data_IF_767509598412
#
_entry.id   IF_767509598412
#
_cell.length_a   1.000
_cell.length_b   1.000
_cell.length_c   1.000
_cell.angle_alpha   90.00
_cell.angle_beta   90.00
_cell.angle_gamma   90.00
#
_symmetry.space_group_name_H-M   'P 1'
#
loop_
_entity.id
_entity.type
_entity.pdbx_description
1 polymer ?
2 non-polymer ?
3 non-polymer ?
4 water ?
#
# COMPACT_ATOMS: atom_id res chain seq x y z
N UNK A 14 -5.95 3.95 31.68
CA UNK A 14 -4.81 4.83 31.48
C UNK A 14 -4.85 5.97 32.53
N UNK A 15 -3.79 6.12 33.33
CA UNK A 15 -3.87 6.96 34.53
C UNK A 15 -3.78 8.44 34.21
N UNK A 16 -4.33 9.26 35.13
CA UNK A 16 -4.30 10.70 34.93
C UNK A 16 -2.87 11.23 34.95
N UNK A 17 -2.01 10.65 35.79
CA UNK A 17 -0.60 11.05 35.83
C UNK A 17 0.06 10.80 34.47
N UNK A 18 -0.27 9.69 33.84
CA UNK A 18 0.32 9.38 32.53
C UNK A 18 -0.18 10.36 31.47
N UNK A 19 -1.48 10.69 31.48
CA UNK A 19 -2.01 11.63 30.51
C UNK A 19 -1.34 13.00 30.67
N UNK A 20 -1.19 13.46 31.91
CA UNK A 20 -0.51 14.73 32.14
C UNK A 20 0.94 14.71 31.66
N UNK A 21 1.60 13.55 31.77
CA UNK A 21 2.96 13.44 31.26
C UNK A 21 2.99 13.54 29.73
N UNK A 22 2.02 12.94 29.05
CA UNK A 22 1.91 13.09 27.60
C UNK A 22 1.68 14.56 27.23
N UNK A 23 0.75 15.21 27.93
CA UNK A 23 0.47 16.62 27.66
C UNK A 23 1.70 17.49 27.90
N UNK A 24 2.55 17.11 28.87
CA UNK A 24 3.76 17.88 29.12
C UNK A 24 4.73 17.83 27.94
N UNK A 25 4.66 16.77 27.11
CA UNK A 25 5.55 16.68 25.96
C UNK A 25 5.00 17.45 24.76
N UNK A 26 3.74 17.18 24.38
CA UNK A 26 3.23 17.68 23.11
C UNK A 26 2.30 18.88 23.26
N UNK A 27 1.85 19.17 24.46
CA UNK A 27 0.88 20.25 24.65
C UNK A 27 -0.52 19.73 24.80
N UNK A 28 -1.30 20.36 25.68
CA UNK A 28 -2.65 19.88 25.96
C UNK A 28 -3.53 19.71 24.72
N UNK A 29 -3.53 20.61 23.73
CA UNK A 29 -4.42 20.40 22.57
C UNK A 29 -4.06 19.16 21.76
N UNK A 30 -2.88 18.62 21.93
CA UNK A 30 -2.39 17.52 21.10
C UNK A 30 -2.46 16.16 21.79
N UNK A 31 -3.22 16.05 22.89
CA UNK A 31 -3.51 14.78 23.54
C UNK A 31 -5.01 14.67 23.68
N UNK A 32 -5.59 13.55 23.28
CA UNK A 32 -7.03 13.36 23.49
C UNK A 32 -7.32 11.97 24.04
N UNK A 33 -8.15 11.93 25.08
CA UNK A 33 -8.75 10.69 25.57
C UNK A 33 -10.25 10.62 25.30
N UNK A 34 -10.77 11.49 24.44
CA UNK A 34 -12.20 11.51 24.15
C UNK A 34 -12.59 10.29 23.33
N UNK A 35 -13.75 9.73 23.66
CA UNK A 35 -14.22 8.48 23.04
C UNK A 35 -14.28 8.60 21.51
N UNK A 36 -14.89 9.67 21.00
CA UNK A 36 -15.08 9.77 19.56
C UNK A 36 -13.76 9.93 18.83
N UNK A 37 -12.81 10.66 19.43
CA UNK A 37 -11.50 10.84 18.80
C UNK A 37 -10.74 9.53 18.78
N UNK A 38 -10.81 8.76 19.86
CA UNK A 38 -10.16 7.46 19.88
C UNK A 38 -10.80 6.50 18.88
N UNK A 39 -12.13 6.50 18.76
CA UNK A 39 -12.77 5.59 17.82
C UNK A 39 -12.35 5.89 16.39
N UNK A 40 -12.19 7.17 16.04
CA UNK A 40 -11.76 7.56 14.69
C UNK A 40 -10.36 7.07 14.39
N UNK A 41 -9.58 6.75 15.42
CA UNK A 41 -8.22 6.27 15.25
C UNK A 41 -8.08 4.80 15.57
N UNK A 42 -9.18 4.08 15.71
CA UNK A 42 -9.16 2.67 16.08
C UNK A 42 -9.36 1.73 14.90
N UNK A 43 -9.43 2.27 13.69
CA UNK A 43 -9.71 1.46 12.52
C UNK A 43 -9.04 2.11 11.32
N UNK A 44 -8.91 1.33 10.25
CA UNK A 44 -8.48 1.88 8.97
C UNK A 44 -9.59 1.71 7.94
N UNK A 45 -9.25 1.48 6.68
CA UNK A 45 -10.29 1.32 5.67
C UNK A 45 -10.77 -0.12 5.56
N UNK A 46 -10.16 -1.06 6.28
CA UNK A 46 -10.52 -2.46 6.22
C UNK A 46 -11.76 -2.76 7.08
N UNK A 47 -12.26 -3.99 6.93
CA UNK A 47 -13.36 -4.49 7.73
C UNK A 47 -12.97 -4.85 9.16
N UNK A 48 -11.69 -4.83 9.49
CA UNK A 48 -11.27 -5.21 10.84
C UNK A 48 -11.96 -4.33 11.87
N UNK A 49 -12.48 -4.96 12.93
CA UNK A 49 -13.34 -4.22 13.84
C UNK A 49 -12.57 -3.13 14.55
N UNK A 50 -13.24 -2.01 14.78
CA UNK A 50 -12.61 -0.88 15.43
C UNK A 50 -12.19 -1.24 16.85
N UNK A 51 -10.92 -0.96 17.19
CA UNK A 51 -10.40 -1.19 18.53
C UNK A 51 -9.72 0.09 18.95
N UNK A 52 -10.41 0.95 19.70
CA UNK A 52 -9.90 2.30 19.94
C UNK A 52 -8.71 2.29 20.88
N UNK A 53 -7.70 3.10 20.58
CA UNK A 53 -6.61 3.31 21.53
C UNK A 53 -7.15 4.01 22.76
N UNK A 54 -6.36 3.97 23.84
CA UNK A 54 -6.73 4.66 25.07
C UNK A 54 -6.50 6.17 24.98
N UNK A 55 -5.65 6.62 24.07
CA UNK A 55 -5.42 8.03 23.85
C UNK A 55 -4.87 8.20 22.44
N UNK A 56 -5.04 9.40 21.89
CA UNK A 56 -4.39 9.81 20.64
C UNK A 56 -3.51 11.01 20.93
N UNK A 57 -2.28 10.99 20.40
CA UNK A 57 -1.30 12.03 20.63
C UNK A 57 -0.77 12.48 19.27
N UNK A 58 -0.63 13.80 19.09
CA UNK A 58 -0.09 14.39 17.87
C UNK A 58 1.24 15.08 18.18
N UNK A 59 2.37 14.39 18.08
CA UNK A 59 3.65 15.08 18.30
C UNK A 59 3.91 16.10 17.20
N UNK A 60 4.59 17.19 17.59
CA UNK A 60 4.83 18.29 16.68
C UNK A 60 6.23 18.33 16.08
N UNK A 61 7.16 17.51 16.59
CA UNK A 61 8.51 17.41 16.04
C UNK A 61 9.10 16.09 16.52
N UNK A 62 10.28 15.76 15.99
CA UNK A 62 10.88 14.45 16.26
C UNK A 62 11.28 14.32 17.71
N UNK A 63 11.72 15.40 18.35
CA UNK A 63 12.03 15.33 19.79
C UNK A 63 10.81 14.90 20.58
N UNK A 64 9.62 15.40 20.23
CA UNK A 64 8.40 15.00 20.89
C UNK A 64 8.04 13.55 20.60
N UNK A 65 8.24 13.08 19.36
CA UNK A 65 8.01 11.67 19.08
C UNK A 65 8.88 10.80 19.99
N UNK A 66 10.15 11.16 20.10
CA UNK A 66 11.08 10.40 20.93
C UNK A 66 10.63 10.39 22.38
N UNK A 67 10.21 11.53 22.90
CA UNK A 67 9.82 11.60 24.30
C UNK A 67 8.50 10.89 24.57
N UNK A 68 7.56 10.92 23.61
CA UNK A 68 6.33 10.16 23.79
C UNK A 68 6.61 8.67 23.76
N UNK A 69 7.45 8.23 22.81
CA UNK A 69 7.78 6.81 22.76
C UNK A 69 8.45 6.35 24.04
N UNK A 70 9.41 7.13 24.55
CA UNK A 70 10.12 6.72 25.76
C UNK A 70 9.17 6.65 26.94
N UNK A 71 8.26 7.63 27.06
CA UNK A 71 7.25 7.60 28.12
C UNK A 71 6.41 6.34 28.05
N UNK A 72 5.88 6.03 26.86
CA UNK A 72 5.02 4.85 26.72
C UNK A 72 5.80 3.58 26.98
N UNK A 73 6.96 3.47 26.35
CA UNK A 73 7.76 2.25 26.43
C UNK A 73 8.08 1.91 27.88
N UNK A 74 8.59 2.89 28.62
CA UNK A 74 9.01 2.63 29.98
C UNK A 74 7.85 2.41 30.94
N UNK A 75 6.65 2.84 30.57
CA UNK A 75 5.49 2.60 31.42
C UNK A 75 4.68 1.37 30.99
N UNK A 76 5.15 0.62 29.99
CA UNK A 76 4.43 -0.56 29.56
C UNK A 76 3.16 -0.27 28.79
N UNK A 77 3.11 0.83 28.06
CA UNK A 77 1.93 1.26 27.31
C UNK A 77 2.20 1.02 25.83
N UNK A 78 1.35 0.27 25.12
CA UNK A 78 1.57 0.07 23.69
C UNK A 78 1.52 1.36 22.89
N UNK A 79 2.26 1.35 21.78
CA UNK A 79 2.38 2.48 20.87
C UNK A 79 1.85 2.03 19.51
N UNK A 80 0.96 2.82 18.91
CA UNK A 80 0.45 2.49 17.58
C UNK A 80 0.71 3.67 16.66
N UNK A 81 1.68 3.57 15.74
CA UNK A 81 1.87 4.68 14.79
C UNK A 81 0.66 4.78 13.87
N UNK A 82 0.28 6.02 13.55
CA UNK A 82 -0.89 6.27 12.73
C UNK A 82 -0.51 7.32 11.70
N UNK A 83 -0.68 6.98 10.42
CA UNK A 83 -0.42 7.96 9.39
C UNK A 83 -1.71 8.60 8.92
N UNK A 84 -2.19 8.20 7.75
CA UNK A 84 -3.47 8.64 7.24
C UNK A 84 -4.59 7.61 7.38
N UNK A 85 -4.33 6.46 7.99
CA UNK A 85 -5.38 5.50 8.29
C UNK A 85 -6.04 4.89 7.07
N UNK A 86 -5.32 4.80 5.95
CA UNK A 86 -5.86 4.22 4.73
C UNK A 86 -5.43 2.76 4.53
N UNK A 87 -4.72 2.17 5.50
CA UNK A 87 -4.35 0.78 5.38
C UNK A 87 -5.56 -0.14 5.32
N UNK A 88 -5.32 -1.37 4.88
CA UNK A 88 -6.43 -2.31 4.71
C UNK A 88 -6.20 -3.63 5.43
N UNK A 89 -5.26 -3.67 6.39
CA UNK A 89 -5.10 -4.91 7.16
C UNK A 89 -5.18 -4.68 8.67
N UNK A 90 -5.77 -3.59 9.12
CA UNK A 90 -5.97 -3.39 10.54
C UNK A 90 -4.72 -2.98 11.28
N UNK A 91 -3.74 -2.45 10.56
CA UNK A 91 -2.48 -2.09 11.19
C UNK A 91 -2.63 -1.10 12.33
N UNK A 92 -3.61 -0.19 12.26
CA UNK A 92 -3.75 0.80 13.31
C UNK A 92 -4.72 0.38 14.41
N UNK A 93 -5.37 -0.78 14.30
CA UNK A 93 -6.29 -1.22 15.34
C UNK A 93 -5.55 -1.45 16.65
N UNK A 94 -6.03 -0.84 17.74
CA UNK A 94 -5.33 -0.90 19.02
C UNK A 94 -5.78 -2.14 19.79
N UNK A 95 -5.29 -3.31 19.33
CA UNK A 95 -5.79 -4.57 19.87
C UNK A 95 -5.44 -4.75 21.34
N UNK A 96 -4.41 -4.06 21.85
CA UNK A 96 -4.06 -4.10 23.25
C UNK A 96 -4.17 -2.72 23.90
N UNK A 97 -5.00 -1.87 23.32
CA UNK A 97 -5.11 -0.49 23.78
C UNK A 97 -3.82 0.27 23.57
N UNK A 98 -3.61 1.29 24.39
CA UNK A 98 -2.38 2.06 24.35
C UNK A 98 -2.56 3.42 23.70
N UNK A 99 -1.45 3.98 23.25
CA UNK A 99 -1.38 5.35 22.74
C UNK A 99 -1.20 5.30 21.23
N UNK A 100 -2.14 5.87 20.51
CA UNK A 100 -2.04 6.06 19.07
C UNK A 100 -1.29 7.36 18.79
N UNK A 101 -0.22 7.28 18.01
CA UNK A 101 0.60 8.44 17.72
C UNK A 101 0.28 8.87 16.29
N UNK A 102 -0.52 9.93 16.16
CA UNK A 102 -0.84 10.47 14.85
C UNK A 102 0.28 11.40 14.42
N UNK A 103 0.96 11.06 13.34
CA UNK A 103 2.19 11.73 12.95
C UNK A 103 1.99 12.85 11.94
N UNK A 104 0.75 13.19 11.58
CA UNK A 104 0.56 13.99 10.39
C UNK A 104 0.73 15.49 10.62
N UNK A 105 0.90 15.97 11.85
CA UNK A 105 1.23 17.38 11.98
C UNK A 105 2.66 17.72 11.59
N UNK A 106 3.51 16.70 11.41
CA UNK A 106 4.87 16.88 10.97
C UNK A 106 4.76 16.74 9.46
N UNK A 107 4.62 17.86 8.75
CA UNK A 107 4.14 17.81 7.37
C UNK A 107 5.04 18.59 6.41
N UNK A 108 6.33 18.70 6.71
CA UNK A 108 7.24 19.49 5.90
C UNK A 108 8.04 18.65 4.93
N UNK A 109 8.26 19.21 3.74
CA UNK A 109 9.21 18.69 2.76
C UNK A 109 10.52 19.42 2.99
N UNK A 110 11.62 18.67 3.07
CA UNK A 110 12.94 19.25 3.27
C UNK A 110 13.95 18.61 2.33
N UNK A 111 15.12 19.23 2.27
CA UNK A 111 16.27 18.69 1.56
C UNK A 111 15.91 18.28 0.14
N UNK A 112 15.14 19.11 -0.55
CA UNK A 112 14.88 18.82 -1.95
C UNK A 112 16.19 18.97 -2.72
N UNK A 113 16.66 17.89 -3.30
CA UNK A 113 17.91 17.86 -4.07
C UNK A 113 17.56 17.43 -5.48
N UNK A 114 17.12 18.38 -6.30
CA UNK A 114 16.69 18.03 -7.65
C UNK A 114 17.85 17.48 -8.47
N UNK A 115 19.05 18.05 -8.32
CA UNK A 115 20.22 17.59 -9.06
C UNK A 115 20.62 16.16 -8.71
N UNK A 116 20.23 15.68 -7.53
CA UNK A 116 20.51 14.31 -7.09
C UNK A 116 19.31 13.41 -7.18
N UNK A 117 18.14 13.93 -7.59
CA UNK A 117 16.92 13.15 -7.67
C UNK A 117 16.48 12.62 -6.30
N UNK A 118 16.48 13.49 -5.29
CA UNK A 118 16.08 13.01 -3.96
C UNK A 118 15.39 14.13 -3.18
N UNK A 119 14.62 13.72 -2.16
CA UNK A 119 13.86 14.64 -1.32
C UNK A 119 13.61 13.96 0.01
N UNK A 120 13.44 14.74 1.08
CA UNK A 120 13.11 14.22 2.40
C UNK A 120 11.73 14.72 2.79
N UNK A 121 10.87 13.81 3.25
CA UNK A 121 9.50 14.15 3.64
C UNK A 121 9.17 13.65 5.04
N UNK A 122 8.37 14.43 5.75
CA UNK A 122 7.81 14.08 7.05
C UNK A 122 6.47 13.37 6.89
N UNK A 123 5.96 12.73 7.95
CA UNK A 123 4.79 11.84 7.77
C UNK A 123 3.51 12.50 7.29
N UNK A 124 3.31 13.79 7.54
CA UNK A 124 2.12 14.46 7.04
C UNK A 124 2.12 14.76 5.55
N UNK A 125 3.24 14.52 4.86
CA UNK A 125 3.32 14.77 3.42
C UNK A 125 2.73 13.58 2.67
N UNK A 126 1.75 13.84 1.82
CA UNK A 126 1.18 12.82 0.94
C UNK A 126 1.83 12.90 -0.43
N UNK A 127 1.59 11.87 -1.24
CA UNK A 127 2.13 11.88 -2.60
C UNK A 127 1.61 13.09 -3.38
N UNK A 128 0.32 13.41 -3.23
CA UNK A 128 -0.23 14.59 -3.92
C UNK A 128 0.51 15.85 -3.52
N UNK A 129 0.71 16.04 -2.22
CA UNK A 129 1.43 17.22 -1.75
C UNK A 129 2.82 17.29 -2.34
N UNK A 130 3.53 16.15 -2.36
CA UNK A 130 4.89 16.16 -2.88
C UNK A 130 4.91 16.49 -4.37
N UNK A 131 4.03 15.84 -5.14
CA UNK A 131 4.08 16.08 -6.58
C UNK A 131 3.59 17.47 -6.95
N UNK A 132 2.68 18.04 -6.15
CA UNK A 132 2.32 19.45 -6.33
C UNK A 132 3.51 20.36 -6.06
N UNK A 133 4.27 20.06 -5.02
CA UNK A 133 5.43 20.86 -4.67
C UNK A 133 6.50 20.77 -5.75
N UNK A 134 6.56 19.64 -6.45
CA UNK A 134 7.52 19.40 -7.51
C UNK A 134 7.02 19.86 -8.85
N UNK A 135 5.85 20.51 -8.88
CA UNK A 135 5.29 20.94 -10.14
C UNK A 135 6.27 21.94 -10.76
N UNK A 136 6.59 21.76 -12.04
CA UNK A 136 7.49 22.59 -12.83
C UNK A 136 8.96 22.27 -12.58
N UNK A 137 9.28 21.26 -11.76
CA UNK A 137 10.67 20.87 -11.53
C UNK A 137 11.19 19.88 -12.56
N UNK A 138 10.30 19.26 -13.33
CA UNK A 138 10.67 18.18 -14.22
C UNK A 138 10.82 16.85 -13.53
N UNK A 139 10.59 16.79 -12.22
CA UNK A 139 10.70 15.56 -11.45
C UNK A 139 9.34 15.19 -10.85
N UNK A 140 9.19 13.92 -10.49
CA UNK A 140 7.96 13.48 -9.83
C UNK A 140 8.28 12.25 -8.99
N UNK A 141 7.37 11.95 -8.07
CA UNK A 141 7.48 10.73 -7.27
C UNK A 141 6.44 9.73 -7.75
N UNK A 142 6.84 8.54 -8.19
CA UNK A 142 5.90 7.67 -8.93
C UNK A 142 5.04 6.71 -8.13
N UNK A 143 5.42 6.31 -6.91
CA UNK A 143 4.69 5.22 -6.26
C UNK A 143 3.32 5.71 -5.84
N UNK A 144 2.26 5.15 -6.43
CA UNK A 144 0.92 5.74 -6.39
C UNK A 144 -0.17 4.78 -5.92
N UNK A 145 -0.23 4.47 -4.62
CA UNK A 145 -1.45 3.87 -4.08
C UNK A 145 -2.65 4.76 -4.37
N UNK A 146 -3.81 4.13 -4.48
CA UNK A 146 -5.01 4.87 -4.85
C UNK A 146 -5.43 5.91 -3.83
N UNK A 147 -5.12 5.66 -2.56
CA UNK A 147 -5.48 6.58 -1.49
C UNK A 147 -4.44 7.68 -1.34
N UNK A 148 -4.89 8.83 -0.85
CA UNK A 148 -4.04 9.98 -0.53
C UNK A 148 -3.31 9.69 0.78
N UNK A 149 -2.32 8.80 0.69
CA UNK A 149 -1.69 8.28 1.90
C UNK A 149 -0.41 9.04 2.28
N UNK A 150 -0.12 9.00 3.57
CA UNK A 150 1.19 9.44 4.08
C UNK A 150 2.32 8.68 3.40
N UNK A 151 3.33 9.43 2.91
CA UNK A 151 4.47 8.77 2.28
C UNK A 151 5.27 7.95 3.28
N UNK A 152 5.35 8.42 4.53
CA UNK A 152 6.02 7.61 5.55
C UNK A 152 5.19 6.37 5.90
N UNK A 153 3.85 6.48 5.86
CA UNK A 153 3.02 5.29 6.00
C UNK A 153 3.22 4.32 4.87
N UNK A 154 3.40 4.84 3.65
CA UNK A 154 3.70 3.99 2.49
C UNK A 154 5.04 3.28 2.66
N UNK A 155 6.03 3.97 3.23
CA UNK A 155 7.28 3.29 3.57
C UNK A 155 7.03 2.20 4.61
N UNK A 156 6.20 2.50 5.62
CA UNK A 156 5.97 1.52 6.68
C UNK A 156 5.27 0.27 6.15
N UNK A 157 4.36 0.43 5.18
CA UNK A 157 3.68 -0.76 4.67
C UNK A 157 4.40 -1.44 3.51
N UNK A 158 5.41 -0.80 2.93
CA UNK A 158 6.04 -1.33 1.73
C UNK A 158 5.15 -1.23 0.50
N UNK A 159 4.47 -0.10 0.35
CA UNK A 159 3.43 0.07 -0.68
C UNK A 159 3.99 0.00 -2.10
N UNK A 160 3.10 -0.29 -3.04
CA UNK A 160 3.43 -0.11 -4.46
C UNK A 160 2.28 0.68 -5.06
N UNK A 161 2.09 0.54 -6.36
CA UNK A 161 1.06 1.32 -7.04
C UNK A 161 1.07 0.97 -8.51
N UNK A 162 0.24 1.68 -9.29
CA UNK A 162 0.17 1.37 -10.72
C UNK A 162 1.49 1.65 -11.44
N UNK A 163 2.27 2.63 -10.98
CA UNK A 163 3.51 2.95 -11.65
C UNK A 163 4.65 2.02 -11.28
N UNK A 164 4.46 1.09 -10.35
CA UNK A 164 5.59 0.33 -9.84
C UNK A 164 6.19 -0.60 -10.90
N UNK A 165 5.37 -1.09 -11.84
CA UNK A 165 5.88 -1.98 -12.87
C UNK A 165 7.08 -1.39 -13.61
N UNK A 166 7.10 -0.07 -13.80
CA UNK A 166 8.23 0.59 -14.43
C UNK A 166 9.16 1.30 -13.46
N UNK A 167 8.60 1.95 -12.43
CA UNK A 167 9.37 2.88 -11.61
C UNK A 167 9.68 2.35 -10.21
N UNK A 168 9.24 1.15 -9.87
CA UNK A 168 9.60 0.52 -8.62
C UNK A 168 8.59 0.74 -7.50
N UNK A 169 8.72 -0.07 -6.45
CA UNK A 169 7.88 0.01 -5.26
C UNK A 169 8.50 0.97 -4.25
N UNK A 170 7.89 1.08 -3.07
CA UNK A 170 8.54 1.87 -2.02
C UNK A 170 9.92 1.30 -1.67
N UNK A 171 10.06 -0.03 -1.66
CA UNK A 171 11.37 -0.62 -1.36
C UNK A 171 12.42 -0.17 -2.36
N UNK A 172 12.02 0.02 -3.63
CA UNK A 172 12.97 0.45 -4.64
C UNK A 172 13.30 1.94 -4.54
N UNK A 173 12.41 2.74 -3.94
CA UNK A 173 12.53 4.17 -3.99
C UNK A 173 12.76 4.84 -2.63
N UNK A 174 12.90 4.08 -1.56
CA UNK A 174 13.27 4.63 -0.26
C UNK A 174 14.79 4.47 -0.09
N UNK A 175 15.46 5.61 0.07
CA UNK A 175 16.93 5.71 0.11
C UNK A 175 17.42 5.77 1.56
N UNK A 176 16.59 6.28 2.45
CA UNK A 176 16.99 6.48 3.84
C UNK A 176 15.72 6.67 4.65
N UNK A 177 15.80 6.35 5.96
CA UNK A 177 14.67 6.54 6.84
C UNK A 177 15.16 7.12 8.15
N UNK A 178 14.40 8.04 8.71
CA UNK A 178 14.62 8.48 10.09
C UNK A 178 13.59 7.77 10.96
N UNK A 179 14.05 7.03 11.97
CA UNK A 179 13.19 6.16 12.74
C UNK A 179 13.39 6.43 14.23
N UNK A 180 12.29 6.68 14.94
CA UNK A 180 12.33 6.68 16.40
C UNK A 180 12.09 5.24 16.83
N UNK A 181 13.10 4.64 17.43
CA UNK A 181 12.98 3.28 17.93
C UNK A 181 12.03 3.23 19.14
N UNK A 182 11.54 2.05 19.49
CA UNK A 182 10.49 1.95 20.52
C UNK A 182 10.83 2.65 21.83
N UNK A 183 12.09 2.59 22.27
CA UNK A 183 12.49 3.23 23.52
C UNK A 183 12.87 4.70 23.36
N UNK A 184 12.69 5.28 22.17
CA UNK A 184 12.92 6.70 21.93
C UNK A 184 14.22 7.06 21.22
N UNK A 185 15.15 6.12 21.06
CA UNK A 185 16.40 6.46 20.38
C UNK A 185 16.12 6.81 18.91
N UNK A 186 16.93 7.72 18.37
CA UNK A 186 16.77 8.17 16.98
C UNK A 186 17.79 7.49 16.07
N UNK A 187 17.29 6.79 15.06
CA UNK A 187 18.11 6.07 14.08
C UNK A 187 17.91 6.68 12.69
N UNK A 188 19.00 6.98 12.02
CA UNK A 188 18.97 7.26 10.59
C UNK A 188 19.51 6.02 9.90
N UNK A 189 18.64 5.29 9.18
CA UNK A 189 18.98 3.91 8.82
C UNK A 189 20.22 3.85 7.95
N UNK A 190 20.39 4.81 7.04
CA UNK A 190 21.58 4.86 6.19
C UNK A 190 22.56 5.95 6.62
N UNK A 191 22.33 6.58 7.76
CA UNK A 191 23.19 7.66 8.25
C UNK A 191 22.53 9.02 8.08
N UNK A 192 22.73 9.93 9.03
CA UNK A 192 22.01 11.20 8.99
C UNK A 192 22.40 12.01 7.77
N UNK A 193 21.40 12.41 6.99
CA UNK A 193 21.61 13.28 5.85
C UNK A 193 22.11 12.59 4.61
N UNK A 194 22.28 11.27 4.63
CA UNK A 194 22.91 10.57 3.51
C UNK A 194 21.92 10.23 2.42
N UNK A 195 22.39 10.29 1.18
CA UNK A 195 21.57 9.93 0.04
C UNK A 195 22.51 9.59 -1.10
N UNK A 196 22.26 8.46 -1.75
CA UNK A 196 23.18 7.95 -2.74
C UNK A 196 22.47 6.85 -3.52
N UNK A 197 23.10 6.39 -4.60
CA UNK A 197 22.46 5.42 -5.46
C UNK A 197 22.64 3.98 -4.99
N UNK A 198 23.76 3.67 -4.34
CA UNK A 198 24.04 2.30 -3.90
C UNK A 198 25.05 2.35 -2.78
N UNK A 199 25.02 1.32 -1.94
CA UNK A 199 25.99 1.19 -0.86
C UNK A 199 26.11 -0.26 -0.45
N UNK A 200 27.33 -0.66 -0.10
CA UNK A 200 27.61 -1.93 0.56
C UNK A 200 28.11 -1.72 1.99
N UNK A 201 27.81 -0.58 2.59
CA UNK A 201 28.40 -0.25 3.89
C UNK A 201 27.59 -0.87 5.02
N UNK A 202 28.10 -1.97 5.57
CA UNK A 202 27.44 -2.59 6.71
C UNK A 202 26.19 -3.33 6.24
N UNK A 203 25.28 -3.54 7.17
CA UNK A 203 24.02 -4.19 6.84
C UNK A 203 22.99 -3.14 6.44
N UNK A 204 22.16 -3.47 5.46
CA UNK A 204 21.22 -2.47 4.95
C UNK A 204 20.05 -2.39 5.93
N UNK A 205 20.08 -1.37 6.79
CA UNK A 205 18.99 -1.20 7.76
C UNK A 205 17.75 -0.58 7.14
N UNK A 206 17.91 0.17 6.05
CA UNK A 206 16.75 0.83 5.45
C UNK A 206 15.71 -0.20 5.02
N UNK A 207 16.16 -1.28 4.38
CA UNK A 207 15.23 -2.30 3.91
C UNK A 207 14.52 -3.05 5.01
N UNK A 208 15.11 -3.09 6.21
CA UNK A 208 14.44 -3.74 7.33
C UNK A 208 13.22 -2.95 7.78
N UNK A 209 13.29 -1.62 7.74
CA UNK A 209 12.19 -0.83 8.26
C UNK A 209 11.13 -0.56 7.21
N UNK A 210 11.46 -0.65 5.92
CA UNK A 210 10.42 -0.60 4.90
C UNK A 210 9.59 -1.87 5.01
N UNK A 211 8.28 -1.71 5.11
CA UNK A 211 7.43 -2.87 5.28
C UNK A 211 7.35 -3.42 6.69
N UNK A 212 7.79 -2.65 7.69
CA UNK A 212 7.73 -3.10 9.07
C UNK A 212 6.42 -2.74 9.77
N UNK A 213 5.57 -1.91 9.15
CA UNK A 213 4.18 -1.68 9.58
C UNK A 213 4.09 -1.11 11.01
N UNK A 214 5.11 -0.39 11.46
CA UNK A 214 5.02 0.20 12.78
C UNK A 214 5.33 -0.72 13.91
N UNK A 215 5.86 -1.92 13.63
CA UNK A 215 6.20 -2.88 14.67
C UNK A 215 7.67 -2.82 15.07
N UNK A 216 8.50 -2.04 14.36
CA UNK A 216 9.92 -1.92 14.69
C UNK A 216 10.34 -0.51 15.10
N UNK A 217 9.43 0.45 15.01
CA UNK A 217 9.79 1.84 15.25
C UNK A 217 8.88 2.76 14.46
N UNK A 218 9.06 4.06 14.69
CA UNK A 218 8.21 5.10 14.13
C UNK A 218 9.00 5.85 13.07
N UNK A 219 8.55 5.79 11.82
CA UNK A 219 9.24 6.51 10.76
C UNK A 219 8.86 7.99 10.84
N UNK A 220 9.84 8.86 11.11
CA UNK A 220 9.57 10.29 11.20
C UNK A 220 10.08 11.09 10.01
N UNK A 221 10.88 10.49 9.14
CA UNK A 221 11.09 11.07 7.82
C UNK A 221 11.52 9.96 6.86
N UNK A 222 11.30 10.20 5.58
CA UNK A 222 11.68 9.27 4.52
C UNK A 222 12.44 10.04 3.46
N UNK A 223 13.60 9.52 3.05
CA UNK A 223 14.32 10.07 1.90
C UNK A 223 13.93 9.27 0.67
N UNK A 224 13.39 9.96 -0.33
CA UNK A 224 12.78 9.31 -1.48
C UNK A 224 13.55 9.61 -2.76
N UNK A 225 13.62 8.60 -3.63
CA UNK A 225 14.13 8.76 -4.99
C UNK A 225 13.08 9.43 -5.87
N UNK A 226 13.46 10.52 -6.52
CA UNK A 226 12.62 11.17 -7.51
C UNK A 226 13.01 10.71 -8.91
N UNK A 227 12.08 10.86 -9.86
CA UNK A 227 12.26 10.42 -11.22
C UNK A 227 11.99 11.55 -12.20
N UNK A 228 12.65 11.52 -13.37
CA UNK A 228 12.35 12.51 -14.41
C UNK A 228 10.96 12.29 -14.97
N UNK A 229 10.24 13.39 -15.20
CA UNK A 229 8.95 13.29 -15.85
C UNK A 229 9.12 12.76 -17.28
N UNK A 230 8.19 11.94 -17.76
CA UNK A 230 8.33 11.39 -19.10
C UNK A 230 8.21 12.47 -20.16
N UNK A 231 8.95 12.27 -21.26
CA UNK A 231 8.89 13.22 -22.36
C UNK A 231 7.48 13.31 -22.93
N UNK A 232 6.82 12.18 -23.09
CA UNK A 232 5.45 12.14 -23.58
C UNK A 232 4.75 10.92 -22.98
N UNK A 233 3.42 11.02 -22.91
CA UNK A 233 2.58 10.03 -22.24
C UNK A 233 1.38 9.69 -23.13
N UNK A 234 1.06 8.41 -23.22
CA UNK A 234 -0.15 7.94 -23.89
C UNK A 234 -0.82 6.91 -22.99
N UNK A 235 -2.12 7.05 -22.78
CA UNK A 235 -2.89 6.09 -22.01
C UNK A 235 -4.01 5.52 -22.88
N UNK A 236 -4.44 4.31 -22.55
CA UNK A 236 -5.49 3.67 -23.34
C UNK A 236 -6.14 2.58 -22.51
N UNK A 237 -7.32 2.16 -22.96
CA UNK A 237 -7.96 0.99 -22.40
C UNK A 237 -8.16 -0.02 -23.51
N UNK A 238 -8.19 -1.30 -23.13
CA UNK A 238 -8.33 -2.40 -24.07
C UNK A 238 -9.25 -3.45 -23.46
N UNK A 239 -10.36 -3.76 -24.16
CA UNK A 239 -11.35 -4.69 -23.67
C UNK A 239 -11.09 -6.07 -24.26
N UNK A 240 -11.32 -7.11 -23.46
CA UNK A 240 -11.01 -8.47 -23.85
C UNK A 240 -12.23 -9.36 -23.72
N UNK A 241 -12.26 -10.47 -24.48
CA UNK A 241 -13.39 -11.39 -24.38
C UNK A 241 -13.41 -12.22 -23.10
N UNK A 242 -12.29 -12.35 -22.40
CA UNK A 242 -12.25 -13.21 -21.22
C UNK A 242 -11.10 -12.76 -20.33
N UNK A 243 -11.17 -13.18 -19.07
CA UNK A 243 -10.07 -12.94 -18.13
C UNK A 243 -8.80 -13.60 -18.66
N UNK A 244 -8.92 -14.85 -19.14
CA UNK A 244 -7.78 -15.56 -19.72
C UNK A 244 -7.09 -14.71 -20.78
N UNK A 245 -7.86 -14.11 -21.71
CA UNK A 245 -7.26 -13.34 -22.79
C UNK A 245 -6.52 -12.12 -22.27
N UNK A 246 -7.09 -11.44 -21.27
CA UNK A 246 -6.45 -10.24 -20.74
C UNK A 246 -5.16 -10.57 -20.01
N UNK A 247 -5.17 -11.66 -19.23
CA UNK A 247 -3.99 -11.97 -18.44
C UNK A 247 -2.91 -12.62 -19.30
N UNK A 248 -3.29 -13.43 -20.30
CA UNK A 248 -2.32 -13.91 -21.27
C UNK A 248 -1.63 -12.75 -21.97
N UNK A 249 -2.39 -11.71 -22.36
CA UNK A 249 -1.78 -10.53 -22.96
C UNK A 249 -0.77 -9.89 -22.03
N UNK A 250 -1.15 -9.75 -20.75
CA UNK A 250 -0.24 -9.15 -19.78
C UNK A 250 1.07 -9.92 -19.71
N UNK A 251 0.98 -11.23 -19.52
CA UNK A 251 2.19 -12.04 -19.42
C UNK A 251 3.03 -11.90 -20.68
N UNK A 252 2.39 -11.88 -21.85
CA UNK A 252 3.17 -11.79 -23.09
C UNK A 252 3.78 -10.41 -23.28
N UNK A 253 3.10 -9.34 -22.82
CA UNK A 253 3.70 -8.02 -22.88
C UNK A 253 4.96 -7.96 -22.02
N UNK A 254 4.89 -8.53 -20.81
CA UNK A 254 6.07 -8.55 -19.93
C UNK A 254 7.17 -9.42 -20.49
N UNK A 255 6.83 -10.57 -21.07
CA UNK A 255 7.88 -11.44 -21.60
C UNK A 255 8.51 -10.86 -22.85
N UNK A 256 7.81 -9.99 -23.56
CA UNK A 256 8.37 -9.27 -24.70
C UNK A 256 9.15 -8.04 -24.28
N UNK A 257 9.25 -7.77 -22.97
CA UNK A 257 10.07 -6.69 -22.42
C UNK A 257 9.61 -5.30 -22.88
N UNK A 258 8.33 -5.13 -23.17
CA UNK A 258 7.81 -3.79 -23.45
C UNK A 258 7.83 -3.00 -22.16
N UNK A 259 8.51 -1.85 -22.09
CA UNK A 259 8.64 -1.11 -20.82
C UNK A 259 7.42 -0.25 -20.50
N UNK A 260 6.25 -0.90 -20.42
CA UNK A 260 5.01 -0.20 -20.13
C UNK A 260 5.14 0.54 -18.80
N UNK A 261 4.54 1.72 -18.72
CA UNK A 261 4.54 2.51 -17.49
C UNK A 261 3.48 2.03 -16.50
N UNK A 262 2.33 1.58 -17.02
CA UNK A 262 1.21 1.16 -16.22
C UNK A 262 0.51 0.04 -16.98
N UNK A 263 0.18 -1.04 -16.28
CA UNK A 263 -0.64 -2.10 -16.87
C UNK A 263 -1.53 -2.68 -15.77
N UNK A 264 -2.79 -2.28 -15.78
CA UNK A 264 -3.74 -2.55 -14.72
C UNK A 264 -4.89 -3.37 -15.24
N UNK A 265 -5.28 -4.39 -14.51
CA UNK A 265 -6.38 -5.26 -14.89
C UNK A 265 -7.62 -4.96 -14.06
N UNK A 266 -8.79 -4.93 -14.73
CA UNK A 266 -10.10 -4.89 -14.08
C UNK A 266 -10.94 -6.00 -14.69
N UNK A 267 -11.57 -6.83 -13.85
CA UNK A 267 -12.51 -7.78 -14.42
C UNK A 267 -13.81 -7.05 -14.74
N UNK A 268 -14.76 -7.78 -15.35
CA UNK A 268 -16.00 -7.12 -15.79
C UNK A 268 -16.75 -6.53 -14.61
N UNK A 269 -16.74 -7.20 -13.45
CA UNK A 269 -17.45 -6.68 -12.27
C UNK A 269 -16.83 -5.36 -11.83
N UNK A 270 -15.50 -5.32 -11.75
CA UNK A 270 -14.80 -4.10 -11.38
C UNK A 270 -15.00 -2.99 -12.42
N UNK A 271 -15.00 -3.35 -13.71
CA UNK A 271 -15.14 -2.31 -14.70
C UNK A 271 -16.53 -1.68 -14.63
N UNK A 272 -17.57 -2.51 -14.46
CA UNK A 272 -18.91 -1.98 -14.27
C UNK A 272 -18.99 -1.11 -13.01
N UNK A 273 -18.40 -1.57 -11.90
CA UNK A 273 -18.42 -0.77 -10.68
C UNK A 273 -17.74 0.58 -10.88
N UNK A 274 -16.61 0.59 -11.60
CA UNK A 274 -15.90 1.84 -11.83
C UNK A 274 -16.70 2.76 -12.76
N UNK A 275 -17.36 2.18 -13.77
CA UNK A 275 -18.25 2.96 -14.63
C UNK A 275 -19.30 3.68 -13.81
N UNK A 276 -19.90 2.97 -12.85
CA UNK A 276 -21.00 3.52 -12.08
C UNK A 276 -20.53 4.56 -11.07
N UNK A 277 -19.28 4.45 -10.64
CA UNK A 277 -18.74 5.30 -9.59
C UNK A 277 -18.00 6.53 -10.13
N UNK A 278 -17.58 6.50 -11.40
CA UNK A 278 -16.73 7.55 -11.93
C UNK A 278 -17.26 8.14 -13.23
N UNK A 279 -18.38 7.66 -13.74
CA UNK A 279 -18.92 8.12 -15.02
C UNK A 279 -17.90 7.94 -16.15
N UNK A 280 -17.00 6.96 -16.03
CA UNK A 280 -16.45 6.33 -17.21
C UNK A 280 -17.58 5.56 -17.91
N UNK A 281 -17.36 5.26 -19.19
CA UNK A 281 -18.34 4.49 -19.96
C UNK A 281 -17.63 3.41 -20.76
N UNK A 282 -16.71 2.70 -20.12
CA UNK A 282 -15.99 1.65 -20.80
C UNK A 282 -16.91 0.45 -21.05
N UNK A 283 -16.69 -0.27 -22.15
CA UNK A 283 -17.39 -1.56 -22.33
C UNK A 283 -17.17 -2.45 -21.12
N UNK A 284 -18.26 -3.05 -20.65
CA UNK A 284 -18.21 -3.91 -19.46
C UNK A 284 -17.62 -5.25 -19.89
N UNK A 285 -16.34 -5.44 -19.58
CA UNK A 285 -15.55 -6.56 -20.04
C UNK A 285 -14.27 -6.58 -19.22
N UNK A 286 -13.59 -7.72 -19.13
CA UNK A 286 -12.23 -7.71 -18.55
C UNK A 286 -11.36 -6.80 -19.39
N UNK A 287 -10.67 -5.88 -18.72
CA UNK A 287 -10.09 -4.72 -19.37
C UNK A 287 -8.69 -4.48 -18.83
N UNK A 288 -7.79 -4.04 -19.70
CA UNK A 288 -6.51 -3.49 -19.28
C UNK A 288 -6.53 -1.98 -19.42
N UNK A 289 -6.11 -1.28 -18.37
CA UNK A 289 -5.73 0.13 -18.46
C UNK A 289 -4.23 0.17 -18.69
N UNK A 290 -3.79 0.87 -19.73
CA UNK A 290 -2.38 0.91 -20.07
C UNK A 290 -1.87 2.35 -20.15
N UNK A 291 -0.60 2.53 -19.83
CA UNK A 291 0.05 3.82 -20.06
C UNK A 291 1.48 3.57 -20.53
N UNK A 292 1.94 4.42 -21.45
CA UNK A 292 3.26 4.31 -22.07
C UNK A 292 3.97 5.64 -21.94
N UNK A 293 5.27 5.59 -21.64
CA UNK A 293 6.12 6.76 -21.49
C UNK A 293 7.28 6.68 -22.47
N UNK A 294 7.60 7.79 -23.12
CA UNK A 294 8.78 7.86 -23.96
C UNK A 294 8.72 9.05 -24.91
N UNK A 295 9.64 9.03 -25.88
CA UNK A 295 9.60 9.95 -27.00
C UNK A 295 8.50 9.51 -27.98
N UNK A 296 8.32 10.25 -29.07
CA UNK A 296 7.20 9.89 -29.95
C UNK A 296 7.54 8.62 -30.73
N UNK A 297 8.77 8.57 -31.22
CA UNK A 297 9.49 7.39 -31.70
C UNK A 297 9.35 6.17 -30.79
N UNK A 298 9.79 6.29 -29.54
CA UNK A 298 9.69 5.15 -28.63
C UNK A 298 8.24 4.78 -28.35
N UNK A 299 7.37 5.78 -28.22
CA UNK A 299 5.96 5.49 -27.98
C UNK A 299 5.36 4.69 -29.13
N UNK A 300 5.64 5.11 -30.37
CA UNK A 300 5.08 4.41 -31.52
C UNK A 300 5.55 2.96 -31.57
N UNK A 301 6.80 2.73 -31.22
CA UNK A 301 7.33 1.36 -31.18
C UNK A 301 6.64 0.53 -30.10
N UNK A 302 6.53 1.09 -28.89
CA UNK A 302 5.87 0.35 -27.81
C UNK A 302 4.43 0.04 -28.15
N UNK A 303 3.70 1.02 -28.70
CA UNK A 303 2.30 0.81 -29.05
C UNK A 303 2.17 -0.26 -30.13
N UNK A 304 2.97 -0.13 -31.19
CA UNK A 304 3.16 -1.16 -32.21
C UNK A 304 3.23 -2.57 -31.62
N UNK A 305 4.19 -2.79 -30.73
CA UNK A 305 4.42 -4.14 -30.21
C UNK A 305 3.33 -4.57 -29.24
N UNK A 306 2.79 -3.64 -28.46
CA UNK A 306 1.76 -4.00 -27.48
C UNK A 306 0.41 -4.25 -28.15
N UNK A 307 0.08 -3.48 -29.18
CA UNK A 307 -1.17 -3.74 -29.90
C UNK A 307 -1.14 -5.08 -30.61
N UNK A 308 0.03 -5.48 -31.13
CA UNK A 308 0.12 -6.79 -31.78
C UNK A 308 -0.18 -7.92 -30.79
N UNK A 309 0.32 -7.80 -29.56
CA UNK A 309 0.10 -8.85 -28.58
C UNK A 309 -1.35 -8.87 -28.13
N UNK A 310 -1.93 -7.70 -27.84
CA UNK A 310 -3.32 -7.71 -27.39
C UNK A 310 -4.25 -8.20 -28.49
N UNK A 311 -3.96 -7.83 -29.74
CA UNK A 311 -4.77 -8.31 -30.87
C UNK A 311 -4.77 -9.83 -30.95
N UNK A 312 -3.60 -10.44 -30.74
CA UNK A 312 -3.49 -11.91 -30.79
C UNK A 312 -4.40 -12.58 -29.78
N UNK A 313 -4.73 -11.89 -28.69
CA UNK A 313 -5.57 -12.44 -27.64
C UNK A 313 -6.98 -11.82 -27.64
N UNK A 314 -7.41 -11.26 -28.75
CA UNK A 314 -8.76 -10.76 -28.85
C UNK A 314 -8.98 -9.38 -28.29
N UNK A 315 -7.92 -8.65 -27.94
CA UNK A 315 -8.09 -7.32 -27.43
C UNK A 315 -8.68 -6.37 -28.46
N UNK A 316 -9.47 -5.42 -27.97
CA UNK A 316 -10.04 -4.38 -28.81
C UNK A 316 -8.95 -3.42 -29.28
N UNK A 317 -9.26 -2.68 -30.34
CA UNK A 317 -8.43 -1.53 -30.66
C UNK A 317 -8.39 -0.61 -29.45
N UNK A 318 -7.23 -0.03 -29.21
CA UNK A 318 -7.04 0.79 -28.01
C UNK A 318 -8.02 1.96 -28.02
N UNK A 319 -8.72 2.15 -26.90
CA UNK A 319 -9.52 3.35 -26.68
C UNK A 319 -8.63 4.40 -26.01
N UNK A 320 -8.25 5.43 -26.75
CA UNK A 320 -7.20 6.32 -26.31
C UNK A 320 -7.71 7.35 -25.31
N UNK A 321 -6.82 7.75 -24.40
CA UNK A 321 -7.11 8.83 -23.46
C UNK A 321 -6.08 9.94 -23.63
N UNK A 324 -5.06 15.03 -21.71
CA UNK A 324 -4.58 15.19 -20.35
C UNK A 324 -5.72 14.97 -19.37
N UNK A 325 -6.85 15.60 -19.67
CA UNK A 325 -7.99 15.54 -18.78
C UNK A 325 -8.58 14.13 -18.72
N UNK A 326 -8.56 13.39 -19.83
CA UNK A 326 -9.19 12.07 -19.81
C UNK A 326 -8.28 11.08 -19.12
N UNK A 327 -6.98 11.21 -19.39
CA UNK A 327 -6.02 10.39 -18.69
C UNK A 327 -6.16 10.56 -17.19
N UNK A 328 -6.29 11.81 -16.73
CA UNK A 328 -6.52 12.05 -15.30
C UNK A 328 -7.81 11.39 -14.82
N UNK A 329 -8.89 11.46 -15.63
CA UNK A 329 -10.14 10.81 -15.23
C UNK A 329 -10.01 9.29 -15.25
N UNK A 330 -9.29 8.75 -16.23
CA UNK A 330 -9.05 7.31 -16.29
C UNK A 330 -8.38 6.82 -15.02
N UNK A 331 -7.25 7.43 -14.67
CA UNK A 331 -6.50 6.91 -13.53
C UNK A 331 -7.13 7.28 -12.20
N UNK A 332 -7.90 8.37 -12.12
CA UNK A 332 -8.64 8.62 -10.89
C UNK A 332 -9.69 7.53 -10.66
N UNK A 333 -10.35 7.08 -11.74
CA UNK A 333 -11.30 5.98 -11.60
C UNK A 333 -10.61 4.72 -11.10
N UNK A 334 -9.44 4.41 -11.66
CA UNK A 334 -8.69 3.25 -11.21
C UNK A 334 -8.30 3.39 -9.74
N UNK A 335 -7.76 4.56 -9.38
CA UNK A 335 -7.33 4.77 -7.99
C UNK A 335 -8.50 4.64 -7.02
N UNK A 336 -9.73 4.91 -7.47
CA UNK A 336 -10.89 4.80 -6.61
C UNK A 336 -11.61 3.47 -6.73
N UNK A 337 -11.00 2.46 -7.37
CA UNK A 337 -11.64 1.15 -7.53
C UNK A 337 -12.15 0.58 -6.21
N UNK A 338 -11.38 0.74 -5.13
CA UNK A 338 -11.82 0.24 -3.83
C UNK A 338 -13.17 0.83 -3.44
N UNK A 339 -13.32 2.13 -3.61
CA UNK A 339 -14.59 2.78 -3.25
C UNK A 339 -15.68 2.46 -4.23
N UNK A 340 -15.33 2.25 -5.50
CA UNK A 340 -16.31 1.82 -6.49
C UNK A 340 -16.87 0.46 -6.11
N UNK A 341 -16.00 -0.45 -5.66
CA UNK A 341 -16.44 -1.78 -5.21
C UNK A 341 -17.34 -1.67 -3.99
N UNK A 342 -16.97 -0.83 -3.01
CA UNK A 342 -17.79 -0.70 -1.83
C UNK A 342 -19.16 -0.12 -2.15
N UNK A 343 -19.25 0.73 -3.17
CA UNK A 343 -20.52 1.33 -3.55
C UNK A 343 -21.49 0.34 -4.18
N UNK A 344 -21.03 -0.85 -4.57
CA UNK A 344 -21.93 -1.83 -5.15
C UNK A 344 -23.00 -2.25 -4.15
N UNK A 345 -22.61 -2.48 -2.90
CA UNK A 345 -23.53 -2.79 -1.81
C UNK A 345 -23.32 -1.74 -0.74
N UNK A 346 -24.08 -0.63 -0.79
CA UNK A 346 -23.87 0.44 0.19
C UNK A 346 -24.11 -0.05 1.61
N UNK A 347 -23.35 0.53 2.54
CA UNK A 347 -23.36 0.10 3.92
C UNK A 347 -22.43 -1.07 4.23
N UNK A 348 -21.86 -1.70 3.21
CA UNK A 348 -20.97 -2.84 3.44
C UNK A 348 -19.53 -2.37 3.59
N UNK A 349 -18.75 -3.19 4.30
CA UNK A 349 -17.30 -3.04 4.36
C UNK A 349 -16.68 -4.05 3.39
N UNK A 350 -15.35 -4.12 3.36
CA UNK A 350 -14.75 -5.07 2.44
C UNK A 350 -13.42 -5.55 2.98
N UNK A 351 -13.05 -6.75 2.55
CA UNK A 351 -11.71 -7.29 2.71
C UNK A 351 -11.08 -7.40 1.33
N UNK A 352 -9.77 -7.22 1.26
CA UNK A 352 -9.03 -7.35 0.02
C UNK A 352 -7.95 -8.41 0.18
N UNK A 353 -7.85 -9.30 -0.80
CA UNK A 353 -6.67 -10.13 -0.95
C UNK A 353 -5.63 -9.35 -1.74
N UNK A 354 -4.41 -9.90 -1.84
CA UNK A 354 -3.30 -9.14 -2.40
C UNK A 354 -2.17 -10.05 -2.86
N UNK A 355 -2.48 -11.26 -3.38
CA UNK A 355 -1.39 -12.19 -3.64
C UNK A 355 -0.51 -11.70 -4.80
N UNK A 356 0.72 -12.19 -4.82
CA UNK A 356 1.63 -11.90 -5.93
C UNK A 356 2.35 -13.20 -6.27
N UNK A 357 2.30 -13.62 -7.52
CA UNK A 357 2.83 -14.92 -7.95
C UNK A 357 3.84 -14.71 -9.07
N UNK A 358 4.70 -15.70 -9.31
CA UNK A 358 5.51 -15.68 -10.54
C UNK A 358 4.62 -15.43 -11.73
N UNK A 359 5.05 -14.55 -12.64
CA UNK A 359 4.11 -14.01 -13.64
C UNK A 359 3.56 -15.11 -14.52
N UNK A 360 4.34 -16.14 -14.82
CA UNK A 360 3.81 -17.20 -15.69
C UNK A 360 2.67 -17.97 -15.03
N UNK A 361 2.53 -17.92 -13.71
CA UNK A 361 1.43 -18.56 -13.01
C UNK A 361 0.24 -17.61 -12.82
N UNK A 362 0.36 -16.36 -13.24
CA UNK A 362 -0.73 -15.41 -13.04
C UNK A 362 -2.00 -15.79 -13.78
N UNK A 363 -1.94 -16.26 -15.03
CA UNK A 363 -3.19 -16.69 -15.70
C UNK A 363 -3.93 -17.77 -14.91
N UNK A 364 -3.21 -18.79 -14.44
CA UNK A 364 -3.87 -19.86 -13.69
C UNK A 364 -4.63 -19.30 -12.49
N UNK A 365 -3.97 -18.47 -11.68
CA UNK A 365 -4.59 -18.10 -10.41
C UNK A 365 -5.70 -17.05 -10.59
N UNK A 366 -5.54 -16.07 -11.52
CA UNK A 366 -6.70 -15.20 -11.77
C UNK A 366 -7.88 -15.92 -12.36
N UNK A 367 -7.66 -16.80 -13.34
CA UNK A 367 -8.81 -17.50 -13.91
C UNK A 367 -9.47 -18.36 -12.85
N UNK A 368 -8.67 -19.05 -12.04
CA UNK A 368 -9.20 -19.86 -10.94
C UNK A 368 -9.95 -18.98 -9.93
N UNK A 369 -9.46 -17.78 -9.66
CA UNK A 369 -10.13 -16.91 -8.70
C UNK A 369 -11.49 -16.46 -9.23
N UNK A 370 -11.53 -16.07 -10.51
CA UNK A 370 -12.80 -15.73 -11.14
C UNK A 370 -13.77 -16.90 -11.05
N UNK A 371 -13.31 -18.11 -11.36
CA UNK A 371 -14.17 -19.28 -11.30
C UNK A 371 -14.67 -19.54 -9.89
N UNK A 372 -13.80 -19.35 -8.90
CA UNK A 372 -14.19 -19.59 -7.51
C UNK A 372 -15.19 -18.55 -7.03
N UNK A 373 -15.04 -17.29 -7.48
CA UNK A 373 -16.03 -16.27 -7.14
C UNK A 373 -17.39 -16.65 -7.68
N UNK A 374 -17.44 -17.11 -8.94
CA UNK A 374 -18.75 -17.45 -9.52
C UNK A 374 -19.36 -18.66 -8.82
N UNK A 375 -18.54 -19.61 -8.40
CA UNK A 375 -19.08 -20.83 -7.79
C UNK A 375 -19.55 -20.60 -6.36
N UNK A 376 -19.35 -19.41 -5.79
CA UNK A 376 -19.64 -19.17 -4.39
C UNK A 376 -20.76 -18.13 -4.25
N UNK A 377 -21.29 -18.02 -3.02
CA UNK A 377 -22.35 -17.04 -2.81
C UNK A 377 -21.78 -15.63 -2.64
N UNK A 378 -20.47 -15.48 -2.62
CA UNK A 378 -19.80 -14.20 -2.37
C UNK A 378 -19.78 -13.31 -3.62
N UNK A 379 -19.84 -12.02 -3.38
CA UNK A 379 -19.60 -10.99 -4.38
C UNK A 379 -18.12 -10.64 -4.36
N UNK A 380 -17.56 -10.46 -5.54
CA UNK A 380 -16.17 -10.02 -5.60
C UNK A 380 -15.84 -9.24 -6.84
N UNK A 381 -14.96 -8.25 -6.71
CA UNK A 381 -14.44 -7.51 -7.84
C UNK A 381 -12.93 -7.70 -7.87
N UNK A 382 -12.36 -7.83 -9.06
CA UNK A 382 -10.93 -8.08 -9.22
C UNK A 382 -10.28 -6.88 -9.90
N UNK A 383 -9.21 -6.37 -9.29
CA UNK A 383 -8.43 -5.29 -9.87
C UNK A 383 -6.97 -5.58 -9.53
N UNK A 384 -6.06 -5.22 -10.41
CA UNK A 384 -4.71 -5.61 -10.06
C UNK A 384 -3.54 -5.01 -10.81
N UNK A 385 -2.44 -4.81 -10.07
CA UNK A 385 -1.13 -4.49 -10.61
C UNK A 385 -0.53 -5.72 -11.26
N UNK A 386 -1.15 -6.19 -12.36
CA UNK A 386 -0.78 -7.47 -12.96
C UNK A 386 0.58 -7.43 -13.62
N UNK A 387 1.11 -6.24 -13.93
CA UNK A 387 2.48 -6.15 -14.40
C UNK A 387 3.49 -6.68 -13.41
N UNK A 388 3.12 -6.68 -12.12
CA UNK A 388 3.96 -7.25 -11.07
C UNK A 388 3.56 -8.67 -10.70
N UNK A 389 2.60 -9.26 -11.40
CA UNK A 389 2.09 -10.56 -10.97
C UNK A 389 1.18 -10.50 -9.76
N UNK A 390 0.56 -9.36 -9.52
CA UNK A 390 -0.15 -9.04 -8.30
C UNK A 390 -1.60 -8.68 -8.66
N UNK A 391 -2.53 -9.07 -7.80
CA UNK A 391 -3.91 -8.60 -7.97
C UNK A 391 -4.63 -8.63 -6.63
N UNK A 392 -5.73 -7.88 -6.57
CA UNK A 392 -6.59 -7.80 -5.40
C UNK A 392 -7.96 -8.35 -5.75
N UNK A 393 -8.47 -9.22 -4.90
CA UNK A 393 -9.89 -9.58 -4.87
C UNK A 393 -10.56 -8.78 -3.76
N UNK A 394 -11.50 -7.92 -4.13
CA UNK A 394 -12.21 -7.09 -3.18
C UNK A 394 -13.54 -7.75 -2.88
N UNK A 395 -13.74 -8.16 -1.62
CA UNK A 395 -14.86 -8.99 -1.21
C UNK A 395 -15.72 -8.18 -0.24
N UNK A 396 -16.91 -7.78 -0.71
CA UNK A 396 -17.81 -7.00 0.12
C UNK A 396 -18.34 -7.85 1.28
N UNK A 397 -18.61 -7.19 2.40
CA UNK A 397 -19.11 -7.87 3.59
C UNK A 397 -20.20 -7.01 4.23
N UNK A 398 -21.32 -7.63 4.55
CA UNK A 398 -22.28 -7.03 5.47
C UNK A 398 -21.67 -7.01 6.86
N UNK A 399 -21.48 -5.84 7.48
CA UNK A 399 -20.82 -5.80 8.79
C UNK A 399 -21.52 -6.61 9.87
N UNK A 400 -22.81 -6.93 9.70
CA UNK A 400 -23.56 -7.64 10.73
C UNK A 400 -23.81 -9.11 10.38
N UNK A 401 -23.33 -9.58 9.23
CA UNK A 401 -23.58 -10.95 8.77
C UNK A 401 -22.36 -11.80 9.09
N UNK A 402 -22.36 -12.40 10.29
CA UNK A 402 -21.21 -13.18 10.73
C UNK A 402 -20.96 -14.40 9.85
N UNK A 403 -22.00 -14.98 9.27
CA UNK A 403 -21.82 -16.12 8.39
C UNK A 403 -21.09 -15.71 7.11
N UNK A 404 -21.37 -14.51 6.61
CA UNK A 404 -20.71 -14.05 5.40
C UNK A 404 -19.24 -13.75 5.65
N UNK A 405 -18.92 -13.12 6.79
CA UNK A 405 -17.53 -12.73 7.04
C UNK A 405 -16.61 -13.92 7.12
N UNK A 406 -17.10 -15.06 7.61
CA UNK A 406 -16.23 -16.21 7.71
C UNK A 406 -16.21 -17.05 6.43
N UNK A 407 -17.22 -16.92 5.56
CA UNK A 407 -16.98 -17.36 4.19
C UNK A 407 -15.94 -16.48 3.51
N UNK A 408 -15.88 -15.20 3.87
CA UNK A 408 -14.96 -14.29 3.19
C UNK A 408 -13.53 -14.57 3.62
N UNK A 409 -13.30 -14.72 4.92
CA UNK A 409 -11.97 -15.15 5.37
C UNK A 409 -11.62 -16.53 4.84
N UNK A 410 -12.56 -17.49 4.79
CA UNK A 410 -12.20 -18.80 4.21
C UNK A 410 -11.75 -18.64 2.77
N UNK A 411 -12.46 -17.80 2.00
CA UNK A 411 -12.10 -17.58 0.61
C UNK A 411 -10.73 -16.93 0.50
N UNK A 412 -10.51 -15.85 1.26
CA UNK A 412 -9.24 -15.14 1.19
C UNK A 412 -8.08 -16.02 1.63
N UNK A 413 -8.34 -16.90 2.59
CA UNK A 413 -7.29 -17.71 3.16
C UNK A 413 -6.92 -18.82 2.17
N UNK A 414 -7.93 -19.37 1.48
CA UNK A 414 -7.67 -20.36 0.43
C UNK A 414 -6.94 -19.75 -0.76
N UNK A 415 -7.34 -18.54 -1.17
CA UNK A 415 -6.61 -17.88 -2.26
C UNK A 415 -5.17 -17.62 -1.87
N UNK A 416 -4.95 -17.13 -0.65
CA UNK A 416 -3.57 -16.96 -0.19
C UNK A 416 -2.79 -18.26 -0.25
N UNK A 417 -3.39 -19.36 0.18
CA UNK A 417 -2.65 -20.62 0.17
C UNK A 417 -2.40 -21.11 -1.25
N UNK A 418 -3.32 -20.83 -2.18
CA UNK A 418 -3.07 -21.18 -3.58
C UNK A 418 -1.87 -20.41 -4.12
N UNK A 419 -1.77 -19.12 -3.79
CA UNK A 419 -0.61 -18.34 -4.21
C UNK A 419 0.69 -18.90 -3.62
N UNK A 420 0.66 -19.29 -2.34
CA UNK A 420 1.83 -19.90 -1.74
C UNK A 420 2.20 -21.20 -2.44
N UNK A 421 1.20 -21.98 -2.86
CA UNK A 421 1.49 -23.24 -3.54
C UNK A 421 2.18 -23.00 -4.87
N UNK A 422 1.97 -21.84 -5.48
CA UNK A 422 2.56 -21.49 -6.77
C UNK A 422 3.92 -20.81 -6.62
N UNK A 423 4.47 -20.74 -5.40
CA UNK A 423 5.75 -20.11 -5.19
C UNK A 423 5.70 -18.61 -4.97
N UNK A 424 4.52 -18.06 -4.74
CA UNK A 424 4.34 -16.63 -4.59
C UNK A 424 4.26 -16.20 -3.13
N UNK A 425 3.68 -15.02 -2.93
CA UNK A 425 3.58 -14.42 -1.61
C UNK A 425 2.13 -14.06 -1.34
N UNK A 426 1.77 -14.05 -0.05
CA UNK A 426 0.40 -13.75 0.34
C UNK A 426 0.07 -12.27 0.28
N UNK A 427 1.08 -11.40 0.18
CA UNK A 427 0.82 -9.97 0.01
C UNK A 427 1.89 -9.31 -0.82
N UNK A 428 1.47 -8.71 -1.93
CA UNK A 428 2.39 -7.99 -2.77
C UNK A 428 2.71 -6.59 -2.27
N UNK A 429 1.78 -5.96 -1.52
CA UNK A 429 1.98 -4.57 -1.16
C UNK A 429 1.22 -4.11 0.10
N UNK A 430 0.07 -4.71 0.41
CA UNK A 430 -0.75 -4.18 1.51
C UNK A 430 -0.13 -4.46 2.88
N UNK A 431 0.57 -5.57 3.01
CA UNK A 431 1.10 -5.99 4.29
C UNK A 431 0.26 -7.07 4.95
N UNK A 432 0.66 -7.37 6.18
CA UNK A 432 0.13 -8.48 6.96
C UNK A 432 -0.90 -8.02 7.97
N UNK A 433 -0.57 -6.97 8.72
CA UNK A 433 -1.45 -6.47 9.77
C UNK A 433 -1.99 -7.55 10.68
N UNK A 434 -3.31 -7.53 10.83
CA UNK A 434 -4.05 -8.53 11.59
C UNK A 434 -4.49 -9.71 10.73
N UNK A 435 -4.58 -9.52 9.42
CA UNK A 435 -5.29 -10.48 8.58
C UNK A 435 -4.51 -11.66 8.03
N UNK A 436 -3.20 -11.51 7.82
CA UNK A 436 -2.43 -12.53 7.11
C UNK A 436 -1.35 -13.14 7.98
N UNK A 437 -1.52 -13.13 9.31
CA UNK A 437 -0.46 -13.59 10.19
C UNK A 437 -0.22 -15.09 10.05
N UNK A 438 -1.29 -15.87 9.86
CA UNK A 438 -1.09 -17.30 9.69
C UNK A 438 -0.47 -17.61 8.34
N UNK A 439 -0.91 -16.89 7.29
CA UNK A 439 -0.32 -17.09 5.97
C UNK A 439 1.17 -16.78 5.98
N UNK A 440 1.60 -15.74 6.72
CA UNK A 440 3.02 -15.42 6.77
C UNK A 440 3.81 -16.58 7.38
N UNK A 441 3.27 -17.20 8.43
CA UNK A 441 3.93 -18.35 9.03
C UNK A 441 4.11 -19.46 8.01
N UNK A 442 3.10 -19.71 7.18
CA UNK A 442 3.23 -20.74 6.15
C UNK A 442 4.22 -20.31 5.08
N UNK A 443 4.25 -19.02 4.76
CA UNK A 443 5.08 -18.50 3.66
C UNK A 443 6.58 -18.66 3.93
N UNK A 444 7.04 -18.31 5.14
CA UNK A 444 8.47 -18.31 5.39
C UNK A 444 8.92 -19.45 6.31
N UNK A 445 8.01 -20.18 6.92
CA UNK A 445 8.37 -21.36 7.67
C UNK A 445 8.96 -21.05 9.02
N UNK A 446 9.27 -22.09 9.80
CA UNK A 446 9.69 -21.88 11.20
C UNK A 446 10.96 -21.07 11.35
N UNK A 447 11.96 -21.26 10.49
CA UNK A 447 13.20 -20.53 10.68
C UNK A 447 13.03 -19.08 10.26
N UNK A 448 12.22 -18.83 9.22
CA UNK A 448 11.91 -17.46 8.85
C UNK A 448 11.13 -16.73 9.93
N UNK A 449 10.16 -17.42 10.53
CA UNK A 449 9.38 -16.78 11.59
C UNK A 449 10.26 -16.46 12.78
N UNK A 450 11.09 -17.41 13.21
CA UNK A 450 11.92 -17.14 14.37
C UNK A 450 12.90 -16.01 14.08
N UNK A 451 13.46 -15.98 12.87
CA UNK A 451 14.41 -14.92 12.55
C UNK A 451 13.73 -13.57 12.56
N UNK A 452 12.52 -13.50 12.00
CA UNK A 452 11.78 -12.25 12.03
C UNK A 452 11.47 -11.84 13.46
N UNK A 453 11.11 -12.81 14.31
CA UNK A 453 10.79 -12.51 15.69
C UNK A 453 12.03 -12.06 16.45
N UNK A 454 13.20 -12.62 16.12
CA UNK A 454 14.41 -12.18 16.79
C UNK A 454 14.73 -10.73 16.44
N UNK A 455 14.48 -10.30 15.20
CA UNK A 455 14.65 -8.90 14.83
C UNK A 455 13.68 -8.01 15.59
N UNK A 456 12.40 -8.39 15.61
CA UNK A 456 11.40 -7.68 16.41
C UNK A 456 11.84 -7.55 17.87
N UNK A 457 12.35 -8.63 18.45
CA UNK A 457 12.69 -8.60 19.87
C UNK A 457 13.88 -7.70 20.16
N UNK A 458 14.86 -7.62 19.26
CA UNK A 458 15.99 -6.78 19.66
C UNK A 458 15.64 -5.30 19.57
N UNK A 459 14.77 -4.93 18.64
CA UNK A 459 14.38 -3.53 18.52
C UNK A 459 13.25 -3.17 19.48
N UNK A 460 12.39 -4.12 19.83
CA UNK A 460 11.24 -3.87 20.71
C UNK A 460 11.19 -4.96 21.77
N UNK A 461 12.12 -4.93 22.73
CA UNK A 461 12.17 -6.03 23.71
C UNK A 461 10.87 -6.20 24.48
N UNK A 462 10.21 -5.11 24.83
CA UNK A 462 9.00 -5.24 25.64
C UNK A 462 7.75 -5.55 24.83
N UNK A 463 7.86 -5.62 23.50
CA UNK A 463 6.72 -5.97 22.68
C UNK A 463 5.63 -4.92 22.68
N UNK A 464 5.99 -3.65 22.84
CA UNK A 464 5.02 -2.57 22.93
C UNK A 464 4.84 -1.80 21.63
N UNK A 465 5.60 -2.14 20.59
CA UNK A 465 5.55 -1.40 19.34
C UNK A 465 4.51 -2.06 18.42
N UNK A 466 3.30 -1.49 18.40
CA UNK A 466 2.17 -2.01 17.64
C UNK A 466 1.97 -3.50 17.85
N UNK A 467 1.67 -3.94 19.07
CA UNK A 467 1.57 -5.38 19.34
C UNK A 467 0.41 -6.04 18.61
N UNK A 468 0.57 -7.33 18.36
CA UNK A 468 -0.46 -8.10 17.73
C UNK A 468 -0.50 -8.04 16.22
N UNK A 469 0.48 -7.38 15.58
CA UNK A 469 0.52 -7.22 14.13
C UNK A 469 1.72 -7.94 13.56
N UNK A 470 1.53 -8.49 12.36
CA UNK A 470 2.56 -9.11 11.51
C UNK A 470 2.98 -10.47 12.05
N UNK A 471 3.58 -10.48 13.24
CA UNK A 471 4.01 -11.72 13.87
C UNK A 471 3.05 -12.14 14.98
X LIG B 1 -2.06 3.66 8.19
X LIG B 1 -3.31 2.89 8.01
X LIG B 1 -2.08 4.94 8.96
X LIG B 1 -1.01 2.68 8.83
X LIG B 1 -0.66 1.44 8.17
X LIG B 1 0.33 0.67 9.00
X LIG B 1 1.61 1.34 8.97
X LIG B 1 -0.02 0.50 10.47
X LIG B 1 0.46 -0.74 10.98
X LIG B 1 0.67 1.70 11.12
X LIG B 1 1.01 1.50 12.49
X LIG B 1 1.94 1.81 10.27
X LIG B 1 2.46 3.16 10.12
X LIG B 1 1.85 4.25 9.54
X LIG B 1 2.60 5.33 9.52
X LIG B 1 3.78 4.92 10.12
X LIG B 1 4.99 5.60 10.40
X LIG B 1 5.23 6.87 10.09
X LIG B 1 5.98 4.89 11.01
X LIG B 1 5.76 3.61 11.31
X LIG B 1 4.66 2.87 11.09
X LIG B 1 3.71 3.59 10.49
X LIG B 1 -1.65 0.15 -0.88
X LIG B 1 -0.72 -0.22 -1.81
X LIG B 1 0.38 -0.71 -1.48
X LIG B 1 -0.99 -0.08 -3.15
X LIG B 1 -2.15 0.47 -3.70
X LIG B 1 -2.28 0.53 -4.93
X LIG B 1 -3.13 0.87 -2.70
X LIG B 1 -4.27 1.41 -3.13
X LIG B 1 -5.19 1.80 -2.18
X LIG B 1 -6.39 2.37 -2.61
X LIG B 1 -7.35 2.78 -1.69
X LIG B 1 -8.64 3.38 -2.19
X LIG B 1 -7.11 2.61 -0.31
X LIG B 1 -8.14 3.04 0.71
X LIG B 1 -5.92 2.06 0.11
X LIG B 1 -4.96 1.64 -0.80
X LIG B 1 -3.72 1.09 -0.39
X LIG B 1 -2.79 0.69 -1.32
X LIG B 1 -3.46 0.82 1.03
X LIG B 1 -2.86 1.99 1.80
X LIG B 1 -3.19 3.23 1.16
X LIG B 1 -1.35 1.82 1.91
X LIG B 1 -1.10 0.62 2.62
X LIG B 1 -0.66 3.00 2.60
X LIG B 1 0.75 2.79 2.51
X LIG B 1 -1.10 3.17 4.04
X LIG B 1 -0.58 4.40 4.55
X LIG B 1 -1.27 5.12 5.78
X LIG B 1 -0.39 6.22 6.37
X LIG B 1 -2.66 5.55 5.37
X LIG B 1 -1.35 3.89 6.77
X LIG C 1 -5.70 -0.94 -5.45
X LIG C 1 -5.93 -1.42 -4.03
X LIG C 1 -7.25 -2.17 -3.94
X LIG C 1 -7.44 -2.72 -2.53
X LIG C 1 -7.35 -1.61 -1.49
X LIG C 1 -4.88 -1.54 -6.18
X LIG C 1 -6.33 0.08 -5.89
X LIG C 1 -4.86 -2.28 -3.71
#
# INVERSE_FOLDING_TARGET
WSHPQFEKGSQGGLSQDFVEALKAVVGSPHVSTASAVREQHGHDESMHRCQPPDAVVWPQNVDQVSRVASLCYNQGVPIIPFGTGTGVEGGVCAVQGGVCINLTHMDQITELNTEDFSVVVEPGVTRKALNTHLRDSGLWFPVDPGADASLCGMAATGASGTNAVRYGTMRDNVINLEVVLPDGRLLHTAGRGRHYRKSAAGYNLTGLFVGSEGTLGIITSTTLRLHPAPEATVAATCAFPSVQAAVDSTVQILQAAVPVARIEFLDDVMMDACNRHSKLNCPVAPTLFLEFHGSQQTLAEQLQRTEAITQDNGGSHFSWAKEAEKRNELWAARHNAWYAALALSPGSKAYSTDVCVPISRLPEILVETKEEIKASKLTGAIVGHVGDGNFACILLVDPDDAEEQRRVKAFAENLGRRALALGGTCTGEHGIGLGKRQLLQEEVGPVGVETMRQLKNTLDPRGLMNPGKVL
FAD PA O1A O2A O5B C5B C4B O4B C3B O3B C2B O2B C1B N9A C8A N7A C5A C6A N6A N1A C2A N3A C4A N1 C2 O2 N3 C4 O4 C4X N5 C5X C6 C7 C7M C8 C8M C9 C9A N10 C10 C1' C2' O2' C3' O3' C4' O4' C5' O5' P O1P O2P O3P
UE3 CAA CAB CAC CAD CAE OAF OAG OAH
#
